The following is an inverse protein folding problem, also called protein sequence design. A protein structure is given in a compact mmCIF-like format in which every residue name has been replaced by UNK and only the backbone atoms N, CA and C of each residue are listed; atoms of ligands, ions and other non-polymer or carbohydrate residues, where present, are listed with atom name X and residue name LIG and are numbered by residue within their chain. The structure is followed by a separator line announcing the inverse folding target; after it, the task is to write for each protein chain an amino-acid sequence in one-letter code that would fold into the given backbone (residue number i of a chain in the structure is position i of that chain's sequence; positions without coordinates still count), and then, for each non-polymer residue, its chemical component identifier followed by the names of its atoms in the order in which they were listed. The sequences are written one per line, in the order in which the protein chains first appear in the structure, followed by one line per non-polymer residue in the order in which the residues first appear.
data_IF_771306841723
#
_entry.id   IF_771306841723
#
_cell.length_a   1.000
_cell.length_b   1.000
_cell.length_c   1.000
_cell.angle_alpha   90.00
_cell.angle_beta   90.00
_cell.angle_gamma   90.00
#
_symmetry.space_group_name_H-M   'P 1'
#
loop_
_entity.id
_entity.type
_entity.pdbx_description
1 polymer ?
#
# COMPACT_ATOMS: atom_id res chain seq x y z
N UNK A 1 -38.98 0.71 0.24
CA UNK A 1 -38.19 0.77 -0.02
C UNK A 1 -36.95 -0.59 -0.18
N UNK A 2 -36.22 -0.91 -1.72
CA UNK A 2 -35.40 -1.96 -1.69
C UNK A 2 -33.79 -0.93 -0.84
N UNK A 3 -33.50 -2.28 -0.03
CA UNK A 3 -32.14 -2.24 0.28
C UNK A 3 -31.12 -1.99 -0.65
N UNK A 4 -30.81 -0.65 -0.03
CA UNK A 4 -29.13 -0.65 -1.52
C UNK A 4 -28.24 -2.19 -1.58
N UNK A 5 -28.03 -2.53 -2.70
CA UNK A 5 -27.40 -3.72 -2.71
C UNK A 5 -26.20 -3.62 -2.03
N UNK A 6 -25.93 -4.40 -1.08
CA UNK A 6 -24.86 -4.66 -0.29
C UNK A 6 -23.61 -4.49 -1.12
N UNK A 7 -22.57 -3.69 -1.15
CA UNK A 7 -21.36 -3.19 -2.10
C UNK A 7 -20.29 -4.13 -1.47
N UNK A 8 -19.86 -4.43 -2.35
CA UNK A 8 -18.69 -5.62 -2.36
C UNK A 8 -17.61 -5.38 -1.43
N UNK A 9 -17.11 -5.87 -0.17
CA UNK A 9 -16.04 -4.83 -0.01
C UNK A 9 -14.66 -4.84 -0.42
N UNK A 10 -13.65 -3.87 -0.22
CA UNK A 10 -12.56 -4.11 -1.03
C UNK A 10 -11.22 -4.80 -0.46
N UNK A 11 -11.59 -5.15 0.98
CA UNK A 11 -11.12 -6.18 1.40
C UNK A 11 -11.96 -6.73 2.54
N UNK A 12 -11.85 -8.27 2.64
CA UNK A 12 -12.59 -8.78 3.87
C UNK A 12 -11.31 -10.02 4.15
N UNK A 13 -11.11 -9.90 5.15
CA UNK A 13 -10.04 -10.58 6.18
C UNK A 13 -11.01 -11.23 7.28
N UNK A 14 -11.16 -12.70 7.61
CA UNK A 14 -11.76 -12.98 8.69
C UNK A 14 -10.68 -14.52 9.44
N UNK A 15 -10.20 -14.26 10.63
CA UNK A 15 -9.69 -14.69 11.20
C UNK A 15 -8.61 -15.46 10.65
N UNK A 16 -7.46 -14.41 9.96
CA UNK A 16 -6.53 -15.08 9.00
C UNK A 16 -5.48 -15.04 9.55
N UNK A 17 -5.08 -16.41 9.68
CA UNK A 17 -3.70 -16.95 10.14
C UNK A 17 -2.86 -17.43 9.16
N UNK A 18 -1.53 -16.93 9.50
CA UNK A 18 -0.14 -16.99 8.39
C UNK A 18 0.78 -17.61 9.58
N UNK A 19 1.63 -18.93 9.49
CA UNK A 19 2.57 -19.25 10.19
C UNK A 19 3.33 -20.42 9.02
N UNK A 20 4.78 -19.74 9.31
CA UNK A 20 5.83 -20.30 8.76
C UNK A 20 7.02 -21.03 9.29
N UNK A 21 7.20 -22.33 8.98
CA UNK A 21 7.51 -23.04 9.46
C UNK A 21 7.16 -23.25 10.97
N UNK A 22 7.86 -22.99 11.90
CA UNK A 22 7.53 -23.42 13.73
C UNK A 22 6.71 -21.76 13.83
N UNK A 23 7.07 -20.80 13.13
CA UNK A 23 6.50 -19.21 13.58
C UNK A 23 5.24 -18.63 12.96
N UNK A 24 4.10 -18.56 14.30
CA UNK A 24 3.30 -18.08 13.83
C UNK A 24 3.52 -16.10 13.52
N UNK A 25 3.16 -16.00 12.40
CA UNK A 25 3.01 -14.38 11.95
C UNK A 25 2.00 -13.64 12.09
N UNK A 26 0.92 -13.86 11.97
CA UNK A 26 -0.54 -13.69 11.80
C UNK A 26 -1.48 -14.69 12.36
N UNK A 27 -1.92 -13.85 13.85
CA UNK A 27 -2.71 -14.76 15.08
C UNK A 27 -4.26 -14.48 14.69
N UNK A 28 -4.62 -14.76 13.52
CA UNK A 28 -6.09 -14.73 13.30
C UNK A 28 -6.77 -13.23 13.48
N UNK A 29 -6.15 -12.69 12.19
CA UNK A 29 -6.44 -11.53 12.07
C UNK A 29 -7.84 -10.89 11.33
N UNK A 30 -8.43 -10.32 11.74
CA UNK A 30 -9.97 -9.49 11.15
C UNK A 30 -9.91 -8.16 10.79
N UNK A 31 -10.02 -8.29 9.44
CA UNK A 31 -10.20 -6.56 8.96
C UNK A 31 -10.66 -6.67 7.54
N UNK A 32 -11.80 -5.73 7.87
CA UNK A 32 -13.05 -5.16 6.44
C UNK A 32 -12.18 -3.61 5.79
N UNK A 33 -12.56 -3.98 4.42
CA UNK A 33 -12.23 -2.37 4.26
C UNK A 33 -13.81 -1.98 2.61
N UNK A 34 -13.97 -0.79 2.86
CA UNK A 34 -15.57 -0.57 2.30
C UNK A 34 -14.84 -0.31 1.33
N UNK A 35 -15.57 0.14 -0.01
CA UNK A 35 -15.58 0.82 -0.89
C UNK A 35 -15.19 2.45 -0.38
N UNK A 36 -14.51 3.10 -1.10
CA UNK A 36 -14.00 4.75 -0.73
C UNK A 36 -13.32 4.96 0.77
N UNK A 37 -12.96 3.68 1.51
CA UNK A 37 -12.40 4.09 2.37
C UNK A 37 -10.90 3.92 2.11
N UNK A 38 -9.90 4.74 2.78
CA UNK A 38 -8.42 4.93 2.73
C UNK A 38 -8.19 4.45 4.19
N UNK A 39 -7.28 3.68 4.20
CA UNK A 39 -7.03 2.69 5.65
C UNK A 39 -5.04 3.53 5.87
N UNK A 40 -4.74 3.81 6.46
CA UNK A 40 -3.68 2.95 7.27
C UNK A 40 -3.00 1.81 8.24
N UNK A 41 -1.89 1.38 7.63
CA UNK A 41 -1.92 0.07 8.05
C UNK A 41 -0.17 0.90 9.32
N UNK A 42 -0.59 1.01 10.23
CA UNK A 42 0.38 1.41 11.48
C UNK A 42 1.11 0.00 12.57
N UNK A 43 1.97 -0.10 12.99
CA UNK A 43 2.54 -1.28 13.66
C UNK A 43 4.13 -0.97 13.75
N UNK A 44 4.78 -1.65 14.40
CA UNK A 44 6.52 -1.42 14.47
C UNK A 44 7.06 -3.11 13.44
N UNK A 45 8.28 -2.96 13.19
CA UNK A 45 9.00 -3.64 12.12
C UNK A 45 8.72 -4.96 12.87
N UNK A 46 8.59 -5.78 11.77
CA UNK A 46 8.11 -7.31 12.40
C UNK A 46 6.81 -7.74 13.52
N UNK A 47 5.57 -6.47 13.15
CA UNK A 47 4.20 -6.75 13.39
C UNK A 47 3.29 -7.29 12.42
N UNK A 48 4.13 -7.93 11.57
CA UNK A 48 3.23 -8.64 10.60
C UNK A 48 3.00 -7.87 9.16
N UNK A 49 3.39 -6.47 8.81
CA UNK A 49 2.34 -5.47 8.06
C UNK A 49 2.71 -6.16 6.49
N UNK A 50 4.37 -6.75 6.16
CA UNK A 50 4.77 -7.31 4.47
C UNK A 50 4.14 -9.10 4.85
N UNK A 51 3.98 -9.63 5.95
CA UNK A 51 3.28 -10.68 5.68
C UNK A 51 1.79 -11.02 5.41
N UNK A 52 0.99 -9.56 5.83
CA UNK A 52 -0.45 -9.87 5.72
C UNK A 52 -0.32 -9.06 4.06
N UNK A 53 0.33 -8.18 3.86
CA UNK A 53 0.78 -7.67 2.34
C UNK A 53 0.81 -8.76 1.29
N UNK A 54 1.81 -9.82 1.74
CA UNK A 54 2.17 -11.11 0.72
C UNK A 54 0.96 -12.04 0.74
N UNK A 55 0.18 -11.77 1.63
CA UNK A 55 -1.32 -12.80 1.68
C UNK A 55 -2.37 -11.63 0.82
N UNK A 56 -2.55 -10.27 0.55
CA UNK A 56 -3.11 -10.09 0.26
C UNK A 56 -2.89 -10.07 -1.45
N UNK A 57 -1.57 -9.98 -1.69
CA UNK A 57 -1.44 -10.23 -3.17
C UNK A 57 -1.15 -11.34 -3.23
N UNK A 58 -1.16 -12.44 -2.63
CA UNK A 58 -1.19 -13.83 -3.31
C UNK A 58 -0.17 -14.04 -3.07
N UNK A 59 1.09 -13.79 -2.85
CA UNK A 59 2.63 -14.55 -2.83
C UNK A 59 2.56 -15.24 -1.23
N UNK A 60 1.70 -14.75 -0.38
CA UNK A 60 1.22 -16.25 0.43
C UNK A 60 0.23 -16.35 0.78
N UNK A 61 0.01 -17.79 0.54
CA UNK A 61 -1.39 -18.61 1.42
C UNK A 61 -1.42 -18.62 2.93
N UNK A 62 -2.92 -18.12 3.07
CA UNK A 62 -3.14 -18.17 4.23
C UNK A 62 -3.23 -20.09 4.91
N UNK A 63 -2.75 -19.90 6.16
CA UNK A 63 -2.55 -21.26 7.17
C UNK A 63 -3.74 -21.30 7.51
N UNK A 64 -4.66 -20.63 7.97
CA UNK A 64 -6.46 -20.71 8.21
C UNK A 64 -6.87 -19.42 8.06
N UNK A 65 -8.38 -19.24 8.12
CA UNK A 65 -9.00 -18.20 8.20
C UNK A 65 -9.65 -17.87 6.69
N UNK A 66 -10.46 -16.88 6.30
CA UNK A 66 -10.64 -16.34 5.14
C UNK A 66 -10.19 -15.25 4.76
N UNK A 67 -9.80 -14.78 3.07
CA UNK A 67 -9.13 -13.99 2.85
C UNK A 67 -10.43 -13.48 1.26
N UNK A 68 -10.71 -12.40 1.56
CA UNK A 68 -11.50 -11.82 0.21
C UNK A 68 -10.86 -10.74 -0.05
N UNK A 69 -10.23 -10.31 -1.38
CA UNK A 69 -10.39 -8.86 -2.17
C UNK A 69 -10.59 -8.79 -3.34
N UNK A 70 -10.88 -8.06 -3.48
CA UNK A 70 -12.32 -7.20 -4.14
C UNK A 70 -13.43 -8.44 -4.69
N UNK A 71 -14.10 -9.22 -3.78
CA UNK A 71 -14.63 -9.69 -3.95
C UNK A 71 -14.15 -11.41 -4.74
N UNK A 72 -13.01 -11.46 -4.73
CA UNK A 72 -12.51 -12.49 -4.69
C UNK A 72 -11.73 -13.40 -4.07
N UNK A 73 -12.04 -14.86 -3.60
CA UNK A 73 -11.87 -15.03 -2.56
C UNK A 73 -10.54 -16.16 -2.79
N UNK A 74 -9.66 -16.05 -1.67
CA UNK A 74 -8.36 -16.86 -1.73
C UNK A 74 -8.79 -18.57 -1.75
N UNK A 75 -8.16 -19.20 -2.77
CA UNK A 75 -8.26 -20.43 -3.43
C UNK A 75 -9.76 -20.85 -3.76
N UNK A 76 -10.32 -20.34 -4.23
CA UNK A 76 -11.21 -20.42 -5.37
C UNK A 76 -11.33 -18.82 -6.82
N UNK A 77 -10.24 -18.37 -6.69
CA UNK A 77 -10.34 -17.34 -7.73
C UNK A 77 -8.66 -17.46 -7.92
N UNK A 78 -8.25 -17.39 -9.35
CA UNK A 78 -7.36 -16.80 -10.08
C UNK A 78 -6.49 -15.40 -9.19
N UNK A 79 -5.98 -15.36 -8.91
CA UNK A 79 -4.80 -14.75 -8.47
C UNK A 79 -3.99 -13.82 -8.86
N UNK A 80 -3.73 -14.17 -10.35
CA UNK A 80 -2.98 -13.76 -11.14
C UNK A 80 -3.56 -12.86 -11.45
N UNK A 81 -5.23 -13.22 -12.07
CA UNK A 81 -5.66 -11.97 -12.52
C UNK A 81 -5.93 -10.96 -11.30
N UNK A 82 -6.52 -11.30 -10.04
CA UNK A 82 -6.50 -10.13 -9.40
C UNK A 82 -5.29 -9.36 -9.26
N UNK A 83 -4.37 -9.87 -9.18
CA UNK A 83 -3.30 -8.74 -9.06
C UNK A 83 -3.02 -7.94 -9.75
N UNK A 84 -3.25 -7.93 -11.53
CA UNK A 84 -3.64 -6.53 -12.20
C UNK A 84 -5.12 -5.62 -11.70
N UNK A 85 -5.37 -6.13 -11.13
CA UNK A 85 -6.42 -4.98 -10.69
C UNK A 85 -6.08 -4.54 -8.63
N UNK A 86 -4.77 -4.90 -8.50
CA UNK A 86 -4.08 -4.41 -7.17
C UNK A 86 -2.74 -3.73 -7.80
N UNK A 87 -2.99 -2.42 -7.39
CA UNK A 87 -1.25 -1.84 -7.51
C UNK A 87 -0.42 -1.79 -6.03
N UNK A 88 0.74 -2.48 -6.12
CA UNK A 88 2.01 -2.73 -4.89
C UNK A 88 2.54 -1.63 -5.43
N UNK A 89 3.14 -0.91 -4.24
CA UNK A 89 4.68 0.09 -4.38
C UNK A 89 4.80 -0.19 -2.96
N UNK A 90 5.94 -0.73 -3.15
CA UNK A 90 7.12 -0.72 -2.25
C UNK A 90 8.04 -1.07 -2.52
N UNK A 91 9.34 -1.80 -1.66
CA UNK A 91 11.02 -2.37 -1.53
C UNK A 91 10.77 -3.65 -2.17
N UNK A 92 10.03 -4.51 -2.29
CA UNK A 92 9.81 -5.75 -2.98
C UNK A 92 9.27 -5.85 -3.94
N UNK A 93 8.45 -4.76 -4.61
CA UNK A 93 8.86 -4.40 -6.33
C UNK A 93 9.97 -3.87 -6.94
N UNK A 94 10.53 -2.86 -5.76
CA UNK A 94 11.73 -2.46 -6.63
C UNK A 94 12.87 -2.84 -6.57
N UNK A 95 13.11 -4.08 -5.62
CA UNK A 95 13.95 -5.44 -5.82
C UNK A 95 14.10 -6.16 -6.60
N UNK A 96 13.23 -6.12 -7.60
CA UNK A 96 12.96 -6.88 -8.60
C UNK A 96 13.03 -6.63 -9.78
N UNK A 97 12.91 -4.87 -10.04
CA UNK A 97 13.36 -4.69 -11.63
C UNK A 97 14.80 -4.12 -11.82
N UNK A 98 14.94 -4.36 -12.89
CA UNK A 98 16.68 -4.71 -13.38
C UNK A 98 17.17 -3.26 -13.26
N UNK A 99 18.06 -3.06 -13.23
CA UNK A 99 18.85 -1.78 -12.76
C UNK A 99 19.12 -1.18 -13.86
N UNK A 100 19.18 -1.59 -15.21
CA UNK A 100 19.26 -1.32 -16.28
C UNK A 100 17.92 -0.49 -17.42
N UNK A 101 16.63 -1.44 -16.66
CA UNK A 101 15.60 -1.21 -17.53
C UNK A 101 15.13 0.38 -17.16
N UNK A 102 14.18 1.00 -18.13
CA UNK A 102 14.23 2.42 -18.61
C UNK A 102 12.93 2.68 -17.56
N UNK A 103 12.86 4.11 -17.28
CA UNK A 103 11.75 4.31 -16.38
C UNK A 103 10.30 3.89 -16.91
N UNK A 104 10.48 4.08 -18.13
CA UNK A 104 9.28 4.09 -19.69
C UNK A 104 8.88 2.57 -19.62
N UNK A 105 9.76 1.67 -19.19
CA UNK A 105 9.35 0.02 -19.26
C UNK A 105 9.30 -0.32 -18.26
N UNK A 106 9.48 0.37 -17.24
CA UNK A 106 8.79 -0.40 -15.69
C UNK A 106 7.43 0.13 -16.12
N UNK A 107 7.17 1.30 -16.37
CA UNK A 107 5.98 1.87 -16.06
C UNK A 107 4.71 1.14 -17.31
N UNK A 108 5.14 0.62 -18.19
CA UNK A 108 5.05 -0.16 -19.30
C UNK A 108 4.60 -1.53 -18.49
N UNK A 109 5.19 -1.85 -17.66
CA UNK A 109 5.52 -3.35 -17.75
C UNK A 109 4.06 -3.70 -16.56
N UNK A 110 3.68 -2.45 -16.12
CA UNK A 110 2.27 -2.66 -15.18
C UNK A 110 1.38 -3.06 -15.99
N UNK A 111 0.95 -2.23 -16.73
CA UNK A 111 -0.14 -3.05 -17.41
C UNK A 111 -0.37 -4.31 -17.39
N UNK A 112 0.33 -5.22 -17.67
CA UNK A 112 0.13 -6.83 -17.64
C UNK A 112 0.42 -7.20 -16.50
N UNK A 113 1.15 -6.25 -15.26
CA UNK A 113 1.45 -6.75 -13.76
C UNK A 113 3.05 -7.07 -14.33
N UNK A 114 4.08 -7.35 -15.04
CA UNK A 114 4.91 -7.96 -15.76
C UNK A 114 5.87 -6.74 -14.62
N UNK A 115 6.87 -7.23 -14.41
CA UNK A 115 8.30 -6.85 -13.55
C UNK A 115 9.12 -7.32 -14.89
N UNK A 116 10.16 -5.92 -15.61
CA UNK A 116 10.58 -6.52 -16.54
C UNK A 116 10.28 -6.88 -17.93
N UNK A 117 10.31 -6.57 -18.80
CA UNK A 117 9.69 -6.74 -20.35
C UNK A 117 10.43 -7.39 -20.76
N UNK A 118 10.04 -8.68 -21.28
CA UNK A 118 10.57 -9.72 -22.56
C UNK A 118 10.31 -9.50 -23.50
N UNK A 119 9.14 -8.68 -23.93
CA UNK A 119 8.84 -8.19 -25.58
C UNK A 119 8.45 -7.06 -25.36
N UNK A 120 8.41 -6.58 -26.76
CA UNK A 120 7.89 -4.77 -26.97
C UNK A 120 6.33 -4.81 -26.93
N UNK A 121 6.31 -3.42 -25.77
CA UNK A 121 5.04 -2.81 -25.29
C UNK A 121 4.19 -2.15 -26.74
N UNK A 122 2.73 -2.62 -26.81
CA UNK A 122 2.13 -2.17 -27.46
C UNK A 122 2.44 -0.36 -28.02
N UNK A 123 2.03 0.17 -28.99
CA UNK A 123 2.06 1.25 -28.91
C UNK A 123 1.29 2.41 -28.06
N UNK A 124 0.21 1.78 -27.90
CA UNK A 124 -0.87 2.39 -26.58
C UNK A 124 -0.34 2.50 -25.52
N UNK A 125 -0.11 0.59 -24.78
CA UNK A 125 0.57 0.74 -23.79
C UNK A 125 1.96 2.00 -23.31
N UNK A 126 2.49 1.95 -24.10
CA UNK A 126 3.62 3.06 -24.41
C UNK A 126 3.33 4.44 -24.13
N UNK A 127 2.49 4.88 -24.84
CA UNK A 127 1.34 6.11 -24.85
C UNK A 127 0.78 6.37 -23.00
N UNK A 128 0.45 5.43 -22.69
CA UNK A 128 -0.44 5.12 -21.18
C UNK A 128 1.34 5.80 -20.53
N UNK A 129 1.66 4.55 -20.56
CA UNK A 129 2.91 4.58 -19.68
C UNK A 129 3.54 6.32 -19.66
N UNK A 130 3.84 7.12 -21.21
CA UNK A 130 4.57 8.27 -21.06
C UNK A 130 3.77 9.11 -20.47
N UNK A 131 2.26 9.05 -20.16
CA UNK A 131 1.11 9.67 -20.04
C UNK A 131 1.18 9.96 -18.21
N UNK A 132 1.16 8.68 -17.74
CA UNK A 132 1.65 8.47 -16.35
C UNK A 132 2.76 9.28 -15.74
N UNK A 133 3.81 8.90 -16.52
CA UNK A 133 4.89 9.24 -15.71
C UNK A 133 5.28 11.04 -16.04
N UNK A 134 4.07 11.39 -16.81
CA UNK A 134 3.90 13.14 -17.05
C UNK A 134 2.82 13.29 -15.94
N UNK A 135 1.82 12.78 -15.59
CA UNK A 135 0.97 13.40 -14.17
C UNK A 135 2.05 13.09 -13.24
N UNK A 136 2.66 12.27 -12.99
CA UNK A 136 3.62 11.96 -11.46
C UNK A 136 5.18 13.17 -11.86
N UNK A 137 5.48 13.68 -12.72
CA UNK A 137 5.99 14.85 -12.91
C UNK A 137 7.65 14.23 -13.12
N UNK A 138 7.42 12.92 -13.83
CA UNK A 138 8.68 12.52 -14.03
C UNK A 138 8.65 11.80 -15.14
N UNK A 139 7.71 12.70 -16.14
CA UNK A 139 8.00 12.54 -18.03
C UNK A 139 9.56 12.51 -18.54
N UNK A 140 10.46 13.23 -17.94
CA UNK A 140 12.06 13.30 -18.66
C UNK A 140 12.54 12.26 -18.49
N UNK A 141 12.49 11.71 -17.29
CA UNK A 141 13.06 10.08 -16.74
C UNK A 141 12.85 9.08 -17.71
N UNK A 142 11.66 9.20 -18.77
CA UNK A 142 10.97 7.96 -19.48
C UNK A 142 12.11 7.01 -19.57
N UNK A 143 13.54 7.43 -20.63
CA UNK A 143 14.45 6.89 -20.70
C UNK A 143 15.26 6.36 -20.13
N UNK A 144 15.51 6.99 -18.84
CA UNK A 144 16.88 7.29 -17.61
C UNK A 144 16.50 5.54 -16.91
N UNK A 145 17.98 4.45 -17.12
CA UNK A 145 17.67 3.55 -16.24
C UNK A 145 17.41 3.82 -14.91
N UNK A 146 16.55 2.54 -14.15
CA UNK A 146 16.01 2.63 -13.15
C UNK A 146 16.93 2.58 -12.27
N UNK A 147 18.25 2.12 -12.24
CA UNK A 147 19.85 2.10 -11.25
C UNK A 147 19.81 3.82 -11.29
N UNK A 148 19.14 4.49 -11.62
CA UNK A 148 20.38 5.92 -11.82
C UNK A 148 19.22 6.88 -11.43
N UNK A 149 17.69 6.62 -10.95
CA UNK A 149 16.89 6.75 -10.55
C UNK A 149 17.02 7.38 -9.11
N UNK A 150 17.23 8.78 -8.46
CA UNK A 150 17.13 8.96 -6.88
C UNK A 150 15.71 8.05 -6.20
N UNK A 151 15.46 8.28 -4.99
CA UNK A 151 14.67 6.74 -4.43
C UNK A 151 13.21 7.88 -4.83
N UNK A 152 12.80 9.34 -4.35
CA UNK A 152 11.92 9.96 -5.14
C UNK A 152 11.28 9.76 -6.54
N UNK A 153 12.62 9.81 -6.98
CA UNK A 153 11.99 9.21 -8.74
C UNK A 153 11.06 7.85 -8.96
N UNK A 154 12.25 7.26 -7.89
CA UNK A 154 11.68 5.35 -8.36
C UNK A 154 10.75 5.21 -7.52
N UNK A 155 10.05 6.37 -6.54
CA UNK A 155 8.89 5.80 -5.63
C UNK A 155 7.49 6.65 -6.79
N UNK A 156 8.02 7.78 -8.00
CA UNK A 156 7.01 8.27 -8.27
C UNK A 156 6.73 7.30 -9.53
N UNK A 157 7.99 6.52 -9.83
CA UNK A 157 7.86 5.58 -11.04
C UNK A 157 6.93 4.40 -11.27
N UNK A 158 7.10 3.90 -9.48
CA UNK A 158 6.36 2.81 -9.15
C UNK A 158 5.21 2.74 -8.65
N UNK A 159 4.48 4.06 -8.36
CA UNK A 159 3.11 4.49 -8.41
C UNK A 159 2.38 4.94 -9.76
N UNK A 160 3.56 5.33 -10.73
CA UNK A 160 3.23 5.41 -12.25
C UNK A 160 2.61 3.79 -12.80
N UNK A 161 3.85 2.66 -12.47
CA UNK A 161 3.80 1.58 -12.71
C UNK A 161 2.28 0.96 -12.10
N UNK A 162 1.76 1.03 -10.66
CA UNK A 162 0.83 0.78 -10.25
C UNK A 162 -0.33 1.37 -11.06
N UNK A 163 -0.63 2.40 -11.02
CA UNK A 163 -1.93 3.10 -11.83
C UNK A 163 -1.99 2.60 -13.22
N UNK A 164 -1.01 1.65 -13.61
CA UNK A 164 -0.78 1.63 -15.45
C UNK A 164 -1.98 0.50 -15.58
N UNK A 165 -2.23 -0.23 -14.77
CA UNK A 165 -2.95 -1.81 -14.61
C UNK A 165 -4.58 -1.20 -14.46
N UNK A 166 -4.71 0.10 -14.20
CA UNK A 166 -6.01 0.96 -13.68
C UNK A 166 -6.40 0.28 -12.05
N UNK A 167 -5.80 0.27 -11.64
CA UNK A 167 -6.13 -0.92 -10.11
C UNK A 167 -7.54 -0.44 -9.30
N UNK A 168 -7.98 -1.30 -8.48
CA UNK A 168 -8.90 -0.82 -7.51
C UNK A 168 -8.80 -0.54 -6.67
N UNK A 169 -7.37 -1.50 -6.18
CA UNK A 169 -6.95 -1.05 -4.53
C UNK A 169 -5.29 -0.89 -5.06
N UNK A 170 -4.56 0.08 -4.34
CA UNK A 170 -3.47 0.29 -4.17
C UNK A 170 -2.96 0.48 -2.58
N UNK A 171 -1.83 -0.75 -3.02
CA UNK A 171 -1.14 -0.90 -1.58
C UNK A 171 0.35 0.11 -1.72
N UNK A 172 0.27 1.07 -0.14
CA UNK A 172 1.90 1.72 -0.67
C UNK A 172 2.37 1.42 0.67
N UNK A 173 3.69 0.58 0.49
CA UNK A 173 4.39 -0.29 1.48
C UNK A 173 5.60 0.41 2.13
N UNK A 174 5.58 0.66 3.15
CA UNK A 174 7.10 1.74 3.42
C UNK A 174 7.45 3.01 2.32
N UNK A 175 6.96 3.48 1.88
CA UNK A 175 7.02 3.83 0.65
C UNK A 175 7.63 5.60 0.54
N UNK A 176 7.65 6.01 1.63
CA UNK A 176 8.37 7.19 1.95
C UNK A 176 10.09 6.48 2.85
N UNK A 177 10.23 5.00 2.73
CA UNK A 177 11.62 4.85 3.24
C UNK A 177 12.85 5.37 2.66
N UNK A 178 14.16 5.95 3.24
CA UNK A 178 14.96 6.69 2.65
C UNK A 178 14.83 7.35 1.49
N UNK A 179 13.60 8.06 1.64
CA UNK A 179 13.62 9.35 1.30
C UNK A 179 13.89 10.94 1.96
N UNK A 180 14.63 11.67 1.54
CA UNK A 180 15.31 12.73 2.15
C UNK A 180 13.59 13.54 2.96
N UNK A 181 14.01 14.92 3.65
CA UNK A 181 12.45 15.13 4.11
C UNK A 181 11.45 15.91 3.01
N UNK A 182 12.22 16.24 1.78
CA UNK A 182 11.37 16.89 1.10
C UNK A 182 11.03 16.61 -0.34
N UNK A 183 11.85 15.11 -0.73
CA UNK A 183 11.11 13.94 -1.77
C UNK A 183 9.98 13.18 -0.98
N UNK A 184 10.23 13.45 0.39
CA UNK A 184 8.88 12.37 1.43
C UNK A 184 7.77 13.39 1.79
N UNK A 185 8.07 14.82 1.32
CA UNK A 185 7.10 15.85 1.84
C UNK A 185 6.07 16.01 0.32
N UNK A 186 6.85 16.26 -0.88
CA UNK A 186 6.69 15.73 -2.32
C UNK A 186 5.49 15.01 -2.43
N UNK A 187 6.19 13.39 -1.94
CA UNK A 187 5.49 12.29 -1.92
C UNK A 187 4.40 12.14 -1.19
N UNK A 188 4.53 12.37 -0.54
CA UNK A 188 2.90 12.63 0.70
C UNK A 188 1.53 13.75 0.13
N UNK A 189 2.18 14.54 -0.65
CA UNK A 189 1.24 15.35 -1.53
C UNK A 189 0.78 15.26 -2.64
N UNK A 190 2.07 14.09 -3.77
CA UNK A 190 1.22 13.19 -4.26
C UNK A 190 0.06 12.42 -3.72
N UNK A 191 0.37 11.29 -2.78
CA UNK A 191 -0.29 10.47 -2.30
C UNK A 191 -1.62 11.03 -1.89
N UNK A 192 -2.08 12.29 -1.55
CA UNK A 192 -3.07 13.04 -0.87
C UNK A 192 -3.85 13.03 -2.51
N UNK A 193 -3.21 13.32 -3.39
CA UNK A 193 -3.94 13.64 -4.47
C UNK A 193 -4.46 12.55 -5.37
N UNK A 194 -3.97 11.39 -4.89
CA UNK A 194 -4.32 9.96 -6.21
C UNK A 194 -5.77 9.66 -5.84
N UNK A 195 -6.76 9.96 -4.81
CA UNK A 195 -8.29 9.83 -4.84
C UNK A 195 -8.76 10.33 -5.74
N UNK A 196 -8.37 11.78 -5.97
CA UNK A 196 -9.20 12.69 -6.96
C UNK A 196 -8.58 12.55 -7.97
N UNK A 197 -7.30 11.68 -8.26
CA UNK A 197 -6.71 11.50 -9.79
C UNK A 197 -7.45 10.78 -10.27
N UNK A 198 -7.97 9.66 -9.33
CA UNK A 198 -8.51 8.03 -10.17
C UNK A 198 -9.39 8.26 -8.57
N UNK A 199 -11.00 8.48 -8.91
CA UNK A 199 -12.28 8.28 -8.25
C UNK A 199 -12.27 7.09 -7.98
N UNK A 200 -13.04 6.30 -7.04
CA UNK A 200 -13.03 4.85 -6.70
C UNK A 200 -11.77 4.00 -6.37
N UNK A 201 -10.52 4.12 -6.26
CA UNK A 201 -9.49 3.86 -5.43
C UNK A 201 -9.31 3.78 -4.35
N UNK A 202 -9.10 2.52 -3.89
CA UNK A 202 -9.02 2.43 -2.51
C UNK A 202 -7.30 2.53 -2.37
N UNK A 203 -7.26 2.70 -0.90
CA UNK A 203 -5.50 3.25 -0.67
C UNK A 203 -5.42 2.59 0.41
N UNK A 204 -4.63 1.61 0.69
CA UNK A 204 -3.89 0.92 2.09
C UNK A 204 -2.88 1.00 1.73
N UNK A 205 -2.50 2.55 3.36
CA UNK A 205 -0.68 2.81 3.05
C UNK A 205 -0.14 2.37 4.39
N UNK A 206 0.73 1.80 4.53
CA UNK A 206 1.70 0.61 5.22
C UNK A 206 3.02 2.04 6.08
N UNK A 207 3.11 2.42 6.95
CA UNK A 207 3.47 2.75 7.74
C UNK A 207 4.16 2.37 9.19
N UNK A 208 5.49 3.05 9.55
CA UNK A 208 5.74 2.76 11.10
C UNK A 208 5.68 4.40 11.48
N UNK A 209 5.83 5.02 11.03
CA UNK A 209 5.89 6.60 11.11
C UNK A 209 4.61 7.24 11.22
N UNK A 210 4.25 7.82 12.47
CA UNK A 210 2.64 8.79 12.13
C UNK A 210 2.80 10.04 11.48
N UNK A 211 3.43 10.39 11.48
CA UNK A 211 4.18 11.89 10.59
C UNK A 211 3.90 12.07 9.31
N UNK A 212 3.31 10.28 8.72
CA UNK A 212 2.96 10.00 7.08
C UNK A 212 1.58 10.17 7.27
N UNK A 213 0.68 9.82 8.35
CA UNK A 213 -0.61 10.12 8.35
C UNK A 213 -1.28 11.55 7.40
N UNK A 214 -1.61 10.93 6.47
CA UNK A 214 -2.53 12.48 5.82
C UNK A 214 -4.12 12.59 6.04
N UNK A 215 -4.32 13.75 6.38
CA UNK A 215 -6.16 13.95 6.78
C UNK A 215 -7.18 12.80 5.47
N UNK A 216 -6.11 12.04 4.19
CA UNK A 216 -7.25 11.56 3.14
C UNK A 216 -7.75 9.99 3.91
N UNK A 217 -6.73 9.73 4.73
CA UNK A 217 -6.99 8.24 5.43
C UNK A 217 -8.21 8.73 6.52
N UNK A 218 -9.28 7.94 6.53
CA UNK A 218 -10.32 7.72 7.08
C UNK A 218 -10.22 6.65 8.21
N UNK A 219 -9.34 5.91 8.12
CA UNK A 219 -9.36 4.59 8.85
C UNK A 219 -7.86 4.07 9.19
N UNK A 220 -7.61 3.32 10.51
CA UNK A 220 -6.36 2.69 10.80
C UNK A 220 -6.59 1.23 11.00
N UNK A 221 -5.59 0.24 10.70
CA UNK A 221 -5.34 -0.96 11.44
C UNK A 221 -4.21 -0.79 12.24
N UNK A 222 -4.24 -0.79 13.44
CA UNK A 222 -2.79 -0.76 14.22
C UNK A 222 -3.01 -2.63 14.78
N UNK A 223 -1.27 -2.83 13.97
CA UNK A 223 -0.91 -4.43 13.77
C UNK A 223 0.15 -4.33 15.10
N UNK A 224 0.48 -5.09 16.27
CA UNK A 224 1.08 -5.60 16.55
C UNK A 224 1.21 -7.01 16.44
N UNK A 225 2.28 -7.63 17.05
CA UNK A 225 3.09 -9.35 17.23
C UNK A 225 1.86 -10.14 16.37
N UNK A 226 1.19 -9.90 14.94
CA UNK A 226 0.51 -10.43 14.38
C UNK A 226 -0.49 -10.29 14.83
N UNK A 227 -0.97 -9.75 15.41
CA UNK A 227 -2.47 -9.62 16.04
C UNK A 227 -3.19 -8.09 15.55
N UNK A 228 -4.09 -7.60 15.25
CA UNK A 228 -4.92 -6.64 15.59
C UNK A 228 -5.33 -6.07 16.63
N UNK A 229 -4.39 -4.72 17.06
CA UNK A 229 -4.69 -4.25 18.56
C UNK A 229 -6.02 -3.35 18.26
N UNK A 230 -6.27 -2.96 17.08
CA UNK A 230 -7.46 -1.63 17.17
C UNK A 230 -7.69 -1.60 15.46
N UNK A 231 -9.10 -1.73 14.84
CA UNK A 231 -9.24 -1.21 13.82
C UNK A 231 -10.42 -0.54 13.48
N UNK A 232 -10.46 0.83 12.41
CA UNK A 232 -11.75 1.33 12.60
C UNK A 232 -11.31 2.63 11.95
N UNK A 233 -12.51 3.45 12.07
CA UNK A 233 -12.11 5.16 11.89
C UNK A 233 -10.71 5.50 12.42
N UNK A 234 -10.50 6.33 11.78
CA UNK A 234 -8.76 7.26 12.77
C UNK A 234 -9.23 7.51 13.74
N UNK A 235 -10.33 8.43 14.24
CA UNK A 235 -10.25 9.24 14.95
C UNK A 235 -10.95 8.32 16.33
N UNK A 236 -11.03 6.91 16.21
CA UNK A 236 -11.04 6.30 17.48
C UNK A 236 -10.59 5.28 18.00
N UNK A 237 -9.24 4.91 16.10
CA UNK A 237 -8.50 4.20 16.37
C UNK A 237 -6.69 4.98 16.93
N UNK A 238 -6.30 6.09 16.85
CA UNK A 238 -5.01 6.84 16.75
C UNK A 238 -5.64 7.76 18.26
N UNK A 239 -5.31 6.87 19.24
CA UNK A 239 -5.49 6.98 21.07
C UNK A 239 -4.82 7.01 21.39
N UNK A 240 -3.64 8.29 22.26
CA UNK A 240 -2.52 7.64 23.21
C UNK A 240 -2.37 6.72 23.75
N UNK A 241 -3.37 6.11 24.20
CA UNK A 241 -3.27 4.73 25.17
C UNK A 241 -2.99 3.56 23.86
N UNK A 242 -3.61 3.79 22.77
CA UNK A 242 -3.97 2.46 22.06
C UNK A 242 -2.50 2.51 21.64
N UNK A 243 -1.62 3.54 20.71
CA UNK A 243 -0.24 3.80 20.28
C UNK A 243 0.67 3.68 21.05
N UNK A 244 0.51 3.94 22.52
CA UNK A 244 1.19 3.28 23.59
C UNK A 244 1.27 1.91 23.85
N UNK A 245 0.27 1.29 23.76
CA UNK A 245 0.38 0.01 23.48
C UNK A 245 1.18 -0.45 22.31
N UNK A 246 0.91 -0.19 21.00
CA UNK A 246 1.32 -0.67 19.97
C UNK A 246 3.22 -0.64 19.99
N UNK A 247 3.31 0.77 20.19
CA UNK A 247 4.90 1.22 20.57
C UNK A 247 5.59 0.18 21.74
N UNK A 248 4.35 -0.31 22.34
CA UNK A 248 4.96 -0.83 23.61
C UNK A 248 5.31 0.76 24.96
N UNK A 249 5.76 1.35 24.66
CA UNK A 249 5.92 2.82 25.66
C UNK A 249 4.98 4.21 25.36
N UNK A 250 4.95 4.34 26.81
CA UNK A 250 4.06 5.51 26.76
C UNK A 250 4.54 6.69 25.57
N UNK A 251 3.42 7.24 25.37
CA UNK A 251 3.35 8.14 23.85
C UNK A 251 2.54 9.29 24.13
N UNK A 252 2.78 10.12 23.22
CA UNK A 252 2.27 11.34 23.64
C UNK A 252 1.67 12.25 22.00
N UNK A 253 0.51 11.32 21.45
CA UNK A 253 0.12 11.73 20.23
C UNK A 253 -0.42 13.86 19.99
N UNK A 254 -0.05 14.57 19.44
CA UNK A 254 -0.14 15.56 19.10
C UNK A 254 -0.72 15.76 17.65
N UNK A 255 -1.74 16.62 17.20
CA UNK A 255 -2.62 16.82 15.88
C UNK A 255 -1.91 18.20 15.62
N UNK A 256 -1.16 19.08 15.32
CA UNK A 256 -1.17 19.90 14.79
C UNK A 256 -1.46 20.39 13.34
N UNK A 257 -1.21 21.37 12.95
CA UNK A 257 -1.57 21.75 11.31
C UNK A 257 -1.00 20.97 10.27
N UNK A 258 0.17 20.62 10.46
CA UNK A 258 1.22 19.90 9.49
C UNK A 258 0.61 18.18 9.53
N UNK A 259 0.43 18.13 10.74
CA UNK A 259 -0.33 16.31 10.66
C UNK A 259 -0.78 16.22 12.16
N UNK A 260 -0.26 14.80 11.83
CA UNK A 260 -0.06 13.85 13.34
C UNK A 260 1.79 14.16 13.84
N UNK A 261 2.23 14.18 14.99
CA UNK A 261 3.41 13.79 15.57
C UNK A 261 2.88 13.14 16.88
N UNK A 262 4.42 12.49 17.03
CA UNK A 262 4.45 11.14 18.02
C UNK A 262 5.31 11.48 18.80
N UNK A 263 5.23 11.75 20.38
CA UNK A 263 6.14 11.97 21.40
C UNK A 263 6.32 10.64 22.28
N UNK A 264 7.77 10.20 22.36
CA UNK A 264 7.63 9.05 23.12
C UNK A 264 8.10 9.86 24.61
N UNK A 265 7.69 9.52 25.53
CA UNK A 265 7.38 10.28 26.85
C UNK A 265 8.88 9.62 27.53
N UNK A 266 9.76 10.44 27.57
CA UNK A 266 11.50 10.26 27.95
C UNK A 266 11.41 9.39 29.78
N UNK A 267 12.75 8.62 29.81
CA UNK A 267 12.65 8.02 31.06
C UNK A 267 12.75 9.16 32.16
#
# INVERSE_FOLDING_TARGET
MPRPAAQVPVLEVSRLRIAREAKVILRGLSWRVEPGQHWVILGPNGSGKSSLLAALTGYFAPTSGTLAVLGETFGRSDWRELRRRIGLVGPSVAAMIQPAEPALAVVAGGVDGLINLWRRPKPATLALARRLLRLLKVGGLAARPWGHLSQGERQRVLIARALASDPALLILDESCAGLDPVARAEFLVLVKRLPKLKPGLAIVFVTHHIEEILPVFTHALLLRNGSALAAGRMADVLKPAALSKLFGRKVRLTKGRAGWSLDVAGK
#
